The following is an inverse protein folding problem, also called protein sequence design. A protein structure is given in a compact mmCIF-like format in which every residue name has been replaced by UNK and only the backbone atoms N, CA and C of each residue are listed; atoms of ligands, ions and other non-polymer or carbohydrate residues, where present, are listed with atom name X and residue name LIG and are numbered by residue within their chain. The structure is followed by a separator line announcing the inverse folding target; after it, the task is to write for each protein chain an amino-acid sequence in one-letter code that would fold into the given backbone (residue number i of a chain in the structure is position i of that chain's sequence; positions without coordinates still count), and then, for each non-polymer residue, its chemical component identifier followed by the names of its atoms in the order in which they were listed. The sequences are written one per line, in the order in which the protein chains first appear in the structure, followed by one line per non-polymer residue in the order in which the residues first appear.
data_IF_431075994219
#
_entry.id   IF_431075994219
#
_cell.length_a   1.000
_cell.length_b   1.000
_cell.length_c   1.000
_cell.angle_alpha   90.00
_cell.angle_beta   90.00
_cell.angle_gamma   90.00
#
_symmetry.space_group_name_H-M   'P 1'
#
loop_
_entity.id
_entity.type
_entity.pdbx_description
1 polymer ?
#
# COMPACT_ATOMS: atom_id res chain seq x y z
N UNK A 1 -24.72 -12.30 17.20
CA UNK A 1 -24.10 -10.73 17.10
C UNK A 1 -23.32 -11.08 15.63
N UNK A 2 -22.68 -11.64 15.52
CA UNK A 2 -21.48 -11.77 13.86
C UNK A 2 -21.94 -11.55 12.83
N UNK A 3 -23.27 -12.35 12.92
CA UNK A 3 -23.81 -11.89 11.34
C UNK A 3 -24.88 -11.13 10.96
N UNK A 4 -25.01 -10.50 12.31
CA UNK A 4 -25.49 -8.98 11.93
C UNK A 4 -25.14 -7.77 11.69
N UNK A 5 -23.64 -8.16 12.02
CA UNK A 5 -23.15 -6.80 12.18
C UNK A 5 -22.37 -7.40 10.27
N UNK A 6 -21.76 -8.33 10.18
CA UNK A 6 -21.65 -8.56 8.64
C UNK A 6 -22.46 -8.02 7.64
N UNK A 7 -24.47 -8.22 8.04
CA UNK A 7 -25.55 -7.87 7.24
C UNK A 7 -25.80 -6.48 7.14
N UNK A 8 -24.86 -5.88 8.42
CA UNK A 8 -25.17 -3.96 8.84
C UNK A 8 -24.05 -3.71 7.45
N UNK A 9 -22.83 -4.10 7.31
CA UNK A 9 -21.82 -4.11 6.80
C UNK A 9 -21.96 -4.37 5.37
N UNK A 10 -22.87 -5.39 4.65
CA UNK A 10 -23.08 -5.39 3.38
C UNK A 10 -23.73 -4.11 3.34
N UNK A 11 -25.11 -3.91 3.80
CA UNK A 11 -26.27 -2.99 3.77
C UNK A 11 -25.84 -1.94 3.76
N UNK A 12 -24.79 -1.01 4.79
CA UNK A 12 -23.90 -0.01 4.46
C UNK A 12 -23.07 -0.10 3.09
N UNK A 13 -22.46 -0.93 2.59
CA UNK A 13 -21.60 -0.79 1.60
C UNK A 13 -23.04 -0.95 -0.12
N UNK A 14 -23.65 -2.22 0.23
CA UNK A 14 -24.90 -1.66 -1.25
C UNK A 14 -25.20 -0.18 -1.21
N UNK A 15 -25.86 0.80 -0.29
CA UNK A 15 -26.13 1.41 -0.01
C UNK A 15 -25.26 2.46 -0.57
N UNK A 16 -24.11 2.72 -0.55
CA UNK A 16 -22.96 3.88 -1.00
C UNK A 16 -22.67 3.21 -2.63
N UNK A 17 -23.36 2.32 -3.07
CA UNK A 17 -23.63 1.98 -4.40
C UNK A 17 -24.82 3.18 -5.09
N UNK A 18 -25.83 3.22 -3.91
CA UNK A 18 -26.83 3.62 -5.15
C UNK A 18 -27.05 4.83 -5.23
N UNK A 19 -26.01 5.63 -4.92
CA UNK A 19 -26.01 7.55 -5.39
C UNK A 19 -25.64 7.39 -6.93
N UNK A 20 -26.70 8.31 -7.75
CA UNK A 20 -26.45 8.40 -8.79
C UNK A 20 -25.76 9.82 -8.78
N UNK A 21 -24.51 9.82 -8.95
CA UNK A 21 -23.82 11.02 -9.20
C UNK A 21 -23.04 11.11 -10.48
N UNK A 22 -23.72 12.31 -11.54
CA UNK A 22 -23.37 12.13 -12.86
C UNK A 22 -22.49 13.49 -13.00
N UNK A 23 -21.58 13.35 -11.47
CA UNK A 23 -20.19 14.97 -11.84
C UNK A 23 -18.92 13.92 -12.67
N UNK A 24 -18.52 14.36 -13.43
CA UNK A 24 -17.04 13.85 -13.96
C UNK A 24 -16.57 14.32 -12.91
N UNK A 25 -16.09 13.00 -12.24
CA UNK A 25 -15.15 13.00 -10.33
C UNK A 25 -13.43 12.74 -11.35
N UNK A 26 -13.43 12.74 -12.22
CA UNK A 26 -11.78 12.84 -12.55
C UNK A 26 -11.67 13.77 -13.86
N UNK A 27 -10.83 14.49 -13.18
CA UNK A 27 -10.85 15.95 -14.61
C UNK A 27 -9.32 15.73 -14.86
N UNK A 28 -8.66 15.72 -16.33
CA UNK A 28 -7.46 16.19 -16.78
C UNK A 28 -6.65 16.53 -15.02
N UNK A 29 -5.65 16.50 -14.74
CA UNK A 29 -4.48 17.78 -14.14
C UNK A 29 -5.49 17.77 -12.55
N UNK A 30 -6.54 17.52 -12.41
CA UNK A 30 -6.74 16.87 -10.78
C UNK A 30 -5.37 15.87 -10.08
N UNK A 31 -5.01 17.00 -9.13
CA UNK A 31 -4.30 16.52 -8.09
C UNK A 31 -5.44 15.61 -6.75
N UNK A 32 -4.19 14.56 -5.92
CA UNK A 32 -4.91 13.90 -4.78
C UNK A 32 -4.31 13.87 -3.46
N UNK A 33 -4.25 13.88 -2.47
CA UNK A 33 -3.47 13.43 -1.58
C UNK A 33 -3.91 12.10 -1.49
N UNK A 34 -3.26 10.95 -0.79
CA UNK A 34 -3.64 9.60 -0.07
C UNK A 34 -3.46 9.53 1.23
N UNK A 35 -4.02 8.67 1.70
CA UNK A 35 -3.10 8.21 2.99
C UNK A 35 -3.97 6.60 3.18
N UNK A 36 -2.49 5.84 3.21
CA UNK A 36 -2.97 4.30 3.58
C UNK A 36 -2.05 3.76 4.52
N UNK A 37 -3.17 2.82 5.35
CA UNK A 37 -2.56 1.61 6.10
C UNK A 37 -2.08 0.37 5.22
N UNK A 38 -0.78 -0.35 5.28
CA UNK A 38 -0.42 -1.26 4.59
C UNK A 38 -0.42 -2.22 5.65
N UNK A 39 -0.42 -3.68 5.38
CA UNK A 39 0.11 -5.04 6.13
C UNK A 39 0.93 -5.73 4.91
N UNK A 40 2.47 -5.93 5.44
CA UNK A 40 3.25 -6.49 5.18
C UNK A 40 2.95 -8.13 4.59
N UNK A 41 3.06 -9.27 3.70
CA UNK A 41 2.61 -10.47 3.62
C UNK A 41 3.37 -11.11 3.56
N UNK A 42 3.91 -11.53 5.40
CA UNK A 42 5.29 -12.54 5.28
C UNK A 42 4.53 -14.19 5.12
N UNK A 43 5.83 -14.80 4.65
CA UNK A 43 5.25 -16.36 4.32
C UNK A 43 5.50 -16.76 6.14
N UNK A 44 4.16 -17.49 6.06
CA UNK A 44 3.54 -18.15 7.58
C UNK A 44 3.37 -17.16 8.29
N UNK A 45 3.13 -16.35 8.56
CA UNK A 45 2.65 -15.34 9.65
C UNK A 45 1.24 -14.87 9.11
N UNK A 46 0.39 -14.65 10.54
CA UNK A 46 -0.96 -13.95 10.65
C UNK A 46 -1.04 -12.48 9.94
N UNK A 47 -2.09 -12.51 8.98
CA UNK A 47 -2.21 -11.74 8.35
C UNK A 47 -2.50 -10.01 9.35
N UNK A 48 -2.42 -10.11 10.53
CA UNK A 48 -2.47 -9.05 11.35
C UNK A 48 -1.70 -9.44 12.90
N UNK A 49 -0.59 -10.14 12.40
CA UNK A 49 0.97 -10.00 13.52
C UNK A 49 0.47 -8.52 14.02
N UNK A 50 0.22 -8.47 15.57
CA UNK A 50 0.09 -6.68 15.65
C UNK A 50 1.47 -5.98 15.50
N UNK A 51 2.44 -6.54 15.20
CA UNK A 51 3.49 -5.85 15.27
C UNK A 51 4.01 -5.40 13.55
N UNK A 52 3.38 -6.15 13.13
CA UNK A 52 3.36 -5.78 11.39
C UNK A 52 2.84 -4.81 10.59
N UNK A 53 3.16 -3.66 10.88
CA UNK A 53 2.50 -2.20 9.94
C UNK A 53 3.17 -1.72 9.36
N UNK A 54 2.02 -0.80 7.93
CA UNK A 54 3.08 0.07 7.83
C UNK A 54 1.47 1.34 7.38
N UNK A 55 2.35 2.59 7.24
CA UNK A 55 1.93 3.99 6.65
C UNK A 55 2.59 4.62 5.72
N UNK A 56 1.26 5.15 4.95
CA UNK A 56 2.35 5.95 3.59
C UNK A 56 1.17 7.00 3.53
N UNK A 57 1.73 8.10 2.93
CA UNK A 57 0.99 8.89 2.22
C UNK A 57 1.89 9.44 0.73
N UNK A 58 0.97 9.63 -0.34
CA UNK A 58 1.25 9.85 -1.69
C UNK A 58 0.30 10.78 -1.86
N UNK A 59 1.41 11.30 -2.95
CA UNK A 59 0.63 12.79 -4.08
C UNK A 59 0.21 12.14 -5.55
N UNK A 60 -1.07 12.27 -6.13
CA UNK A 60 -1.36 11.89 -7.24
C UNK A 60 -1.44 12.89 -8.31
N UNK A 61 -1.16 12.66 -9.39
CA UNK A 61 -1.94 13.44 -10.51
C UNK A 61 -2.54 12.58 -11.38
N UNK A 62 -3.75 12.90 -12.00
CA UNK A 62 -4.45 12.46 -12.92
C UNK A 62 -3.94 13.10 -14.49
N UNK A 63 -3.80 12.18 -15.73
CA UNK A 63 -3.71 12.31 -16.99
C UNK A 63 -4.74 12.73 -17.47
N UNK A 64 -4.71 12.33 -18.60
CA UNK A 64 -6.00 12.10 -19.90
C UNK A 64 -6.05 10.44 -19.50
N UNK A 65 -7.52 10.29 -19.90
CA UNK A 65 -7.92 8.98 -19.96
C UNK A 65 -7.84 8.35 -18.48
N UNK A 66 -8.03 8.80 -17.35
CA UNK A 66 -8.25 8.50 -15.99
C UNK A 66 -6.53 7.85 -15.21
N UNK A 67 -5.82 8.17 -16.35
CA UNK A 67 -4.59 7.75 -15.84
C UNK A 67 -3.61 8.25 -14.81
N UNK A 68 -3.33 8.16 -13.71
CA UNK A 68 -2.63 9.07 -13.07
C UNK A 68 -1.14 8.56 -12.54
N UNK A 69 -0.30 9.45 -12.00
CA UNK A 69 1.31 9.35 -11.49
C UNK A 69 1.61 9.86 -10.26
N UNK A 70 2.07 8.98 -9.73
CA UNK A 70 2.30 8.85 -8.18
C UNK A 70 3.47 9.59 -7.28
N UNK A 71 3.59 9.93 -6.62
CA UNK A 71 4.68 9.89 -5.60
C UNK A 71 4.38 9.31 -4.62
N UNK A 72 4.62 8.61 -3.80
CA UNK A 72 4.12 8.34 -2.31
C UNK A 72 5.74 7.68 -1.47
N UNK A 73 5.01 8.53 0.04
CA UNK A 73 6.46 8.25 1.21
C UNK A 73 6.06 6.92 1.43
N UNK A 74 6.16 6.18 2.30
CA UNK A 74 6.04 4.84 3.49
C UNK A 74 6.93 4.48 3.90
N UNK A 75 6.14 4.23 5.31
CA UNK A 75 7.32 4.25 6.48
C UNK A 75 6.42 2.31 6.96
N UNK A 76 7.59 1.82 6.58
CA UNK A 76 6.83 -0.41 7.36
C UNK A 76 8.07 -0.73 8.60
N UNK A 77 6.93 -0.97 9.37
CA UNK A 77 7.65 -1.99 10.13
C UNK A 77 7.31 -3.77 10.18
N UNK A 78 8.14 -4.41 10.45
CA UNK A 78 7.98 -6.17 10.16
C UNK A 78 8.52 -6.18 11.55
N UNK A 79 8.39 -7.75 12.18
CA UNK A 79 9.35 -8.26 12.67
C UNK A 79 9.28 -9.31 12.08
N UNK A 80 10.52 -9.91 11.64
CA UNK A 80 11.45 -11.04 11.57
C UNK A 80 11.65 -12.32 11.79
N UNK A 81 11.02 -13.41 11.95
CA UNK A 81 11.12 -14.75 12.67
C UNK A 81 12.23 -15.21 12.43
N UNK A 82 13.13 -15.37 14.05
CA UNK A 82 14.62 -16.04 13.62
C UNK A 82 14.82 -16.97 14.82
N UNK A 83 15.03 -17.87 14.61
CA UNK A 83 14.64 -18.80 15.86
C UNK A 83 14.03 -18.96 16.43
N UNK A 84 14.21 -18.44 18.03
CA UNK A 84 12.96 -17.89 19.00
C UNK A 84 13.16 -16.67 19.66
N UNK A 85 13.21 -15.67 18.92
CA UNK A 85 12.97 -14.39 18.29
C UNK A 85 12.79 -13.79 17.65
N UNK A 86 12.39 -12.25 17.73
CA UNK A 86 11.82 -11.55 16.26
C UNK A 86 13.03 -10.08 15.76
N UNK A 87 13.34 -10.43 14.85
CA UNK A 87 14.71 -9.09 14.19
C UNK A 87 13.61 -8.20 13.56
N UNK A 88 13.50 -7.23 14.84
CA UNK A 88 12.97 -5.90 14.15
C UNK A 88 13.50 -4.95 13.11
N UNK A 89 12.47 -4.77 11.33
CA UNK A 89 12.98 -4.19 10.18
C UNK A 89 12.00 -2.97 10.35
N UNK A 90 12.26 -2.06 9.65
CA UNK A 90 12.15 -0.81 9.52
C UNK A 90 12.49 -0.71 8.11
N UNK A 91 11.30 0.22 7.33
CA UNK A 91 11.37 0.29 5.77
C UNK A 91 11.31 2.06 5.72
N UNK A 92 11.27 2.85 5.25
CA UNK A 92 11.57 4.01 5.04
C UNK A 92 11.24 3.69 2.87
N UNK A 93 10.71 4.16 2.69
CA UNK A 93 10.16 3.53 0.70
C UNK A 93 9.71 4.88 0.11
N UNK A 94 10.44 5.44 -0.68
CA UNK A 94 9.84 6.35 -1.82
C UNK A 94 9.24 5.69 -3.25
N UNK A 95 8.23 5.70 -3.58
CA UNK A 95 7.89 5.45 -4.95
C UNK A 95 7.96 6.43 -5.44
N UNK A 96 8.14 6.20 -7.33
CA UNK A 96 7.74 6.83 -7.92
C UNK A 96 6.74 6.17 -9.36
N UNK A 97 5.56 6.45 -9.46
CA UNK A 97 4.94 5.27 -10.12
C UNK A 97 3.88 5.97 -11.30
N UNK A 98 2.93 4.92 -11.92
CA UNK A 98 2.15 5.21 -13.09
C UNK A 98 0.95 4.31 -12.87
N UNK A 99 -0.55 4.80 -13.17
CA UNK A 99 -1.41 3.76 -12.72
C UNK A 99 -2.09 3.77 -14.05
N UNK A 100 -3.02 2.38 -14.58
CA UNK A 100 -3.29 2.50 -16.10
C UNK A 100 -4.79 2.06 -15.14
N UNK A 101 -6.07 2.44 -15.85
CA UNK A 101 -7.09 2.05 -15.40
C UNK A 101 -7.22 0.98 -16.37
N UNK A 102 -7.53 -0.10 -15.94
CA UNK A 102 -7.92 -1.80 -16.93
C UNK A 102 -9.63 -1.99 -16.78
N UNK A 103 -10.54 -1.33 -15.50
CA UNK A 103 -11.79 -1.65 -15.82
C UNK A 103 -12.67 -0.26 -15.19
N UNK A 104 -13.29 0.07 -15.44
CA UNK A 104 -14.29 0.95 -15.03
C UNK A 104 -15.98 0.81 -14.89
N UNK A 105 -16.40 1.11 -14.05
CA UNK A 105 -18.08 0.53 -14.18
C UNK A 105 -18.66 2.09 -15.08
N UNK A 106 -19.63 1.61 -15.56
CA UNK A 106 -20.73 2.43 -16.03
C UNK A 106 -20.95 3.80 -15.29
N UNK A 107 -21.12 3.46 -14.28
CA UNK A 107 -21.43 4.96 -13.59
C UNK A 107 -20.06 5.50 -13.07
N UNK A 108 -18.66 5.27 -13.25
CA UNK A 108 -17.39 5.34 -13.11
C UNK A 108 -17.44 5.81 -11.56
N UNK A 109 -18.27 5.11 -10.79
CA UNK A 109 -17.60 4.55 -9.02
C UNK A 109 -17.15 3.78 -8.84
N UNK A 110 -16.03 2.98 -9.75
CA UNK A 110 -15.81 1.89 -9.36
C UNK A 110 -14.84 1.73 -9.88
N UNK A 111 -13.04 1.69 -9.93
CA UNK A 111 -11.96 1.57 -10.90
C UNK A 111 -11.22 1.02 -10.65
N UNK A 112 -10.29 -0.20 -11.35
CA UNK A 112 -9.53 -1.00 -10.87
C UNK A 112 -8.20 -0.44 -11.74
N UNK A 113 -7.26 -0.11 -11.29
CA UNK A 113 -6.20 0.18 -11.54
C UNK A 113 -5.10 -0.86 -11.75
N UNK A 114 -4.14 -0.90 -12.62
CA UNK A 114 -2.54 -1.88 -12.52
C UNK A 114 -1.66 -0.32 -12.74
N UNK A 115 -0.56 -0.77 -12.14
CA UNK A 115 0.37 -0.27 -12.45
C UNK A 115 1.56 -0.62 -12.03
N UNK A 116 2.78 0.55 -12.29
CA UNK A 116 3.72 0.59 -12.28
C UNK A 116 4.42 1.52 -11.01
N UNK A 117 5.66 1.02 -10.65
CA UNK A 117 6.74 1.85 -9.65
C UNK A 117 7.83 1.55 -9.76
N UNK A 118 9.03 2.86 -9.78
CA UNK A 118 10.32 2.98 -9.22
C UNK A 118 10.19 3.16 -7.41
N UNK A 119 11.57 2.40 -6.95
CA UNK A 119 11.39 2.46 -5.36
C UNK A 119 12.54 2.06 -4.80
N UNK A 120 12.96 3.47 -4.05
CA UNK A 120 14.16 3.45 -3.54
C UNK A 120 13.53 3.94 -2.15
N UNK A 121 14.68 3.18 -1.01
CA UNK A 121 14.52 3.93 0.51
C UNK A 121 16.04 3.80 1.43
N UNK A 122 15.64 3.44 2.40
CA UNK A 122 16.37 2.39 3.08
C UNK A 122 15.87 1.76 4.52
N UNK A 123 16.52 0.56 4.16
CA UNK A 123 16.19 -0.67 5.34
C UNK A 123 16.90 -0.43 6.34
N UNK A 124 16.39 -0.58 7.60
CA UNK A 124 16.97 -0.48 9.20
C UNK A 124 16.93 -1.94 9.83
N UNK A 125 17.94 -3.11 9.94
CA UNK A 125 17.73 -3.87 10.45
C UNK A 125 18.17 -3.84 12.29
N UNK A 126 17.41 -4.57 12.79
CA UNK A 126 17.52 -5.15 14.42
C UNK A 126 18.44 -3.28 15.15
N UNK A 127 17.37 -2.13 15.04
CA UNK A 127 17.76 -1.34 15.43
C UNK A 127 19.00 -0.36 15.18
N UNK A 128 19.85 -1.16 14.25
CA UNK A 128 21.44 -0.73 13.97
C UNK A 128 22.93 -1.75 14.65
N UNK A 129 21.64 -2.68 15.82
CA UNK A 129 22.69 -3.30 16.10
C UNK A 129 23.55 -4.72 15.80
N UNK A 130 24.52 -4.67 15.59
CA UNK A 130 25.43 -6.11 15.19
C UNK A 130 25.16 -7.36 15.61
N UNK A 131 25.21 -7.06 17.03
CA UNK A 131 24.80 -8.16 18.36
C UNK A 131 23.59 -8.76 18.26
N UNK A 132 23.58 -10.21 17.65
CA UNK A 132 21.95 -10.40 18.18
C UNK A 132 21.83 -11.26 19.88
N UNK A 133 21.15 -11.33 20.19
CA UNK A 133 20.97 -12.14 21.79
C UNK A 133 21.69 -13.44 22.00
N UNK A 134 21.58 -14.02 20.60
CA UNK A 134 22.47 -15.45 20.53
C UNK A 134 23.75 -15.19 20.33
N UNK A 135 24.27 -14.28 20.32
CA UNK A 135 25.48 -13.63 20.47
C UNK A 135 26.28 -13.98 18.66
N UNK A 136 25.14 -13.99 17.55
CA UNK A 136 25.69 -14.27 16.03
C UNK A 136 25.56 -12.66 15.89
N UNK A 137 26.47 -12.79 15.04
CA UNK A 137 26.70 -10.88 14.34
C UNK A 137 25.89 -10.95 12.99
N UNK A 138 24.95 -9.59 12.50
CA UNK A 138 24.44 -9.04 11.56
C UNK A 138 25.75 -8.59 10.71
N UNK A 139 25.81 -9.53 9.08
CA UNK A 139 26.92 -8.64 8.91
C UNK A 139 26.44 -7.25 8.33
N UNK A 140 25.32 -6.97 7.61
CA UNK A 140 24.65 -6.28 7.42
C UNK A 140 23.46 -5.71 8.27
N UNK A 141 23.60 -4.64 8.74
CA UNK A 141 22.42 -4.19 9.37
C UNK A 141 21.18 -3.12 9.06
N UNK A 142 22.10 -2.47 8.76
CA UNK A 142 21.24 -0.87 7.46
C UNK A 142 21.57 -0.62 6.07
N UNK A 143 20.88 -0.47 5.14
CA UNK A 143 21.22 0.06 3.82
C UNK A 143 20.28 0.57 2.84
N UNK A 144 21.12 1.09 1.98
CA UNK A 144 20.10 1.54 1.42
C UNK A 144 19.40 0.34 0.02
N UNK A 145 18.18 0.49 0.13
CA UNK A 145 17.72 -0.25 -1.34
C UNK A 145 17.28 0.15 -2.09
N UNK A 146 16.69 -0.48 -3.16
CA UNK A 146 16.35 -0.20 -4.80
C UNK A 146 15.54 -0.88 -5.39
N UNK A 147 14.42 -0.60 -6.08
CA UNK A 147 13.89 -1.76 -6.76
C UNK A 147 12.63 -1.10 -7.80
N UNK A 148 11.48 -2.17 -7.65
CA UNK A 148 10.59 -1.66 -8.88
C UNK A 148 9.24 -2.54 -8.21
N UNK A 149 8.48 -1.93 -8.09
CA UNK A 149 6.79 -2.49 -7.59
C UNK A 149 5.72 -2.52 -8.61
N UNK A 150 5.05 -4.03 -8.87
CA UNK A 150 3.53 -3.97 -9.56
C UNK A 150 2.85 -3.59 -8.49
N UNK A 151 1.98 -2.67 -9.08
CA UNK A 151 0.39 -2.35 -8.13
C UNK A 151 -1.11 -3.11 -9.08
N UNK A 152 -1.51 -3.11 -8.08
CA UNK A 152 -2.71 -3.56 -8.27
C UNK A 152 -3.99 -3.12 -7.41
N UNK A 153 -4.98 -1.95 -7.73
CA UNK A 153 -6.02 -1.22 -7.03
C UNK A 153 -7.34 -1.57 -7.32
N UNK A 154 -8.25 -1.16 -6.26
CA UNK A 154 -9.57 -1.11 -6.43
C UNK A 154 -9.74 0.41 -6.18
N UNK A 155 -10.27 1.22 -6.57
CA UNK A 155 -10.68 2.45 -6.28
C UNK A 155 -12.31 2.71 -5.94
N UNK A 156 -12.97 3.02 -5.28
CA UNK A 156 -14.22 3.20 -5.08
C UNK A 156 -14.69 4.73 -4.61
N UNK A 157 -15.35 5.53 -5.21
CA UNK A 157 -15.82 6.82 -5.05
C UNK A 157 -17.00 6.73 -3.82
N UNK A 158 -16.45 7.39 -2.63
CA UNK A 158 -17.56 7.50 -1.63
C UNK A 158 -18.07 8.80 -1.82
N UNK A 159 -17.57 9.45 -2.76
CA UNK A 159 -17.94 11.32 -2.51
C UNK A 159 -17.39 12.04 -4.15
N UNK A 160 -17.63 12.74 -4.74
CA UNK A 160 -16.76 13.46 -5.47
C UNK A 160 -15.80 13.58 -5.52
N UNK A 161 -15.42 13.93 -4.25
CA UNK A 161 -13.69 14.28 -4.31
C UNK A 161 -12.93 13.29 -3.22
N UNK A 162 -13.57 11.95 -2.43
CA UNK A 162 -13.34 11.43 -1.59
C UNK A 162 -13.37 9.89 -2.28
N UNK A 163 -11.96 9.21 -2.48
CA UNK A 163 -12.03 8.04 -3.06
C UNK A 163 -11.41 6.79 -1.62
N UNK A 164 -12.35 5.48 -1.49
CA UNK A 164 -11.68 4.31 -1.22
C UNK A 164 -10.81 3.57 -1.49
N UNK A 165 -9.53 3.06 -1.27
CA UNK A 165 -8.85 2.60 -1.94
C UNK A 165 -7.93 1.27 -1.25
N UNK A 166 -9.05 0.21 -2.03
CA UNK A 166 -7.72 -1.36 -1.30
C UNK A 166 -6.43 -1.55 -2.82
N UNK A 167 -5.48 -1.66 -2.47
CA UNK A 167 -3.97 -1.55 -3.22
C UNK A 167 -3.49 -3.08 -2.97
N UNK A 168 -3.08 -3.44 -3.68
CA UNK A 168 -1.95 -4.60 -3.34
C UNK A 168 -0.89 -4.42 -4.23
N UNK A 169 0.09 -4.31 -3.39
CA UNK A 169 1.72 -4.38 -4.08
C UNK A 169 2.74 -5.45 -3.97
N UNK A 170 3.71 -5.87 -4.98
CA UNK A 170 4.42 -6.63 -5.26
C UNK A 170 5.56 -6.09 -5.71
N UNK A 171 6.50 -6.04 -4.80
CA UNK A 171 7.71 -5.25 -4.26
C UNK A 171 9.11 -6.07 -4.54
N UNK A 172 9.77 -6.17 -5.54
CA UNK A 172 10.69 -5.90 -5.73
C UNK A 172 11.95 -5.61 -5.95
N UNK A 173 12.73 -5.62 -4.35
CA UNK A 173 13.62 -5.19 -3.73
C UNK A 173 15.27 -6.11 -3.99
N UNK A 174 16.25 -4.90 -4.14
CA UNK A 174 17.48 -4.84 -4.34
C UNK A 174 18.22 -4.22 -3.50
N UNK A 175 19.93 -4.85 -3.13
CA UNK A 175 20.42 -4.00 -2.32
C UNK A 175 19.80 -4.16 -0.84
N UNK A 176 19.22 -5.67 -0.26
CA UNK A 176 18.64 -6.14 0.76
C UNK A 176 19.34 -7.44 0.69
N UNK A 177 19.41 -8.51 1.77
CA UNK A 177 19.87 -9.31 2.36
C UNK A 177 18.90 -10.03 2.50
N UNK A 178 17.55 -9.73 2.86
CA UNK A 178 16.77 -9.88 3.37
C UNK A 178 15.62 -10.45 2.19
N UNK A 179 14.22 -11.02 1.85
CA UNK A 179 13.55 -11.56 0.38
C UNK A 179 13.58 -10.21 -0.32
N UNK A 180 13.58 -10.62 -1.24
CA UNK A 180 13.83 -9.55 -2.51
C UNK A 180 12.32 -8.96 -2.86
N UNK A 181 11.38 -10.26 -2.53
CA UNK A 181 10.15 -10.42 -3.26
C UNK A 181 9.23 -9.74 -1.76
N UNK A 182 8.47 -8.81 -1.65
CA UNK A 182 8.04 -8.26 -0.54
C UNK A 182 6.54 -7.76 -1.05
N UNK A 183 5.52 -8.52 -1.02
CA UNK A 183 4.34 -8.58 -1.12
C UNK A 183 3.35 -7.48 0.13
N UNK A 184 3.03 -6.85 0.08
CA UNK A 184 1.92 -6.16 0.90
C UNK A 184 0.32 -5.49 0.26
N UNK A 185 -0.50 -5.59 0.82
CA UNK A 185 -1.97 -5.26 0.72
C UNK A 185 -2.31 -3.74 1.42
N UNK A 186 -2.89 -2.70 0.97
CA UNK A 186 -2.82 -1.60 1.68
C UNK A 186 -4.64 -1.69 1.60
N UNK A 187 -4.70 -0.51 2.50
CA UNK A 187 -6.31 0.15 2.34
C UNK A 187 -6.46 1.32 2.74
N UNK A 188 -7.16 2.34 2.04
CA UNK A 188 -6.94 3.95 2.83
C UNK A 188 -7.57 5.03 1.79
N UNK A 189 -7.54 6.21 2.13
CA UNK A 189 -8.50 7.55 1.49
C UNK A 189 -7.72 8.41 0.38
N UNK A 190 -8.22 8.65 -0.81
CA UNK A 190 -7.55 9.50 -1.50
C UNK A 190 -8.62 10.78 -1.57
N UNK A 191 -8.11 12.10 -1.17
CA UNK A 191 -9.09 13.53 -1.13
C UNK A 191 -8.44 13.91 -2.56
N UNK A 192 -9.52 14.38 -3.45
CA UNK A 192 -9.19 14.93 -4.52
C UNK A 192 -9.77 16.29 -4.74
N UNK A 193 -8.43 17.04 -5.39
CA UNK A 193 -8.84 18.54 -4.90
C UNK A 193 -8.05 19.24 -6.46
#
# INVERSE_FOLDING_TARGET
MKKKIILSVCAAVAMAFSLPSQAQRLIPKQRGIEVLGSVPLIKGEKLFAGDNFGVGISLTRYLKRENYTFASLEYEQQNMPYRSYNIPMKDILLHLGYMQPILTDRGKNVLVYVGVSALCGYEELNRDKKLLPDGATLLDHSRFVYGGVLHGSVEVFLTDRVLFLIKAQGRFLFGTDVHCFRPAVSAGLRFNF
#
